data_IF_155330465427
#
_entry.id   IF_155330465427
#
_cell.length_a   1.000
_cell.length_b   1.000
_cell.length_c   1.000
_cell.angle_alpha   90.00
_cell.angle_beta   90.00
_cell.angle_gamma   90.00
#
_symmetry.space_group_name_H-M   'P 1'
#
loop_
_entity.id
_entity.type
_entity.pdbx_description
1 polymer ?
#
# COMPACT_ATOMS: atom_id res chain seq x y z
N UNK A 1 -3.92 2.43 47.25
CA UNK A 1 -5.09 3.00 46.62
C UNK A 1 -4.23 3.92 45.60
N UNK A 2 -3.23 3.74 44.77
CA UNK A 2 -2.64 4.21 43.67
C UNK A 2 -3.32 4.91 42.53
N UNK A 3 -3.90 6.27 43.10
CA UNK A 3 -4.54 7.10 41.67
C UNK A 3 -3.59 6.70 40.44
N UNK A 4 -4.55 7.07 38.91
CA UNK A 4 -3.72 6.66 38.28
C UNK A 4 -3.19 7.79 37.85
N UNK A 5 -2.27 8.95 38.17
CA UNK A 5 -1.61 9.69 38.18
C UNK A 5 -0.63 9.54 38.31
N UNK A 6 -0.17 8.03 38.72
CA UNK A 6 1.19 7.68 38.82
C UNK A 6 1.44 6.85 37.81
N UNK A 7 0.57 6.77 36.76
CA UNK A 7 1.25 6.17 35.34
C UNK A 7 1.53 6.94 33.74
N UNK A 8 1.52 8.22 34.47
CA UNK A 8 2.01 9.69 33.66
C UNK A 8 2.61 9.21 32.44
N UNK A 9 2.56 8.52 31.35
CA UNK A 9 3.14 8.51 29.51
C UNK A 9 1.88 8.63 29.18
N UNK A 10 0.59 8.76 29.65
CA UNK A 10 -0.95 8.90 28.78
C UNK A 10 -1.07 10.43 28.45
N UNK A 11 -0.97 10.66 26.83
CA UNK A 11 -1.30 12.20 26.80
C UNK A 11 -2.55 12.26 25.78
N UNK A 12 -2.70 13.60 25.51
CA UNK A 12 -4.12 13.87 24.84
C UNK A 12 -3.58 13.05 23.61
N UNK A 13 -2.77 13.16 23.03
CA UNK A 13 -2.29 12.74 21.91
C UNK A 13 -2.30 10.48 21.79
N UNK A 14 -2.45 10.17 23.39
CA UNK A 14 -2.79 8.95 22.80
C UNK A 14 -4.20 8.71 23.32
N UNK A 15 -4.86 9.50 23.94
CA UNK A 15 -6.28 9.61 23.60
C UNK A 15 -6.73 9.61 22.63
N UNK A 16 -6.74 10.67 21.75
CA UNK A 16 -7.20 11.00 20.11
C UNK A 16 -6.75 9.61 19.53
N UNK A 17 -5.07 9.25 19.91
CA UNK A 17 -5.01 7.98 19.08
C UNK A 17 -5.71 6.62 19.10
N UNK A 18 -5.89 6.34 20.15
CA UNK A 18 -7.39 5.34 20.55
C UNK A 18 -8.04 5.40 19.98
N UNK A 19 -8.72 6.54 20.01
CA UNK A 19 -10.43 6.79 19.33
C UNK A 19 -10.69 6.57 18.18
N UNK A 20 -9.26 7.32 17.63
CA UNK A 20 -9.49 7.44 15.76
C UNK A 20 -8.61 5.74 15.57
N UNK A 21 -8.55 5.59 16.10
CA UNK A 21 -7.88 3.61 15.86
C UNK A 21 -9.32 2.84 16.50
N UNK A 22 -10.18 3.60 16.89
CA UNK A 22 -11.49 2.74 17.27
C UNK A 22 -11.15 2.27 18.60
N UNK A 23 -10.07 2.13 19.33
CA UNK A 23 -10.14 1.37 20.58
C UNK A 23 -11.17 1.71 21.55
N UNK A 24 -11.44 3.15 21.68
CA UNK A 24 -12.39 3.57 22.34
C UNK A 24 -13.71 4.53 21.96
N UNK A 25 -14.65 4.88 22.54
CA UNK A 25 -15.53 5.07 22.00
C UNK A 25 -15.46 6.96 22.46
N UNK A 26 -16.18 7.44 21.95
CA UNK A 26 -16.50 9.49 21.66
C UNK A 26 -16.79 9.50 23.29
N UNK A 27 -17.81 9.04 24.14
CA UNK A 27 -17.69 9.24 25.63
C UNK A 27 -16.50 8.67 26.38
N UNK A 28 -15.85 7.52 26.18
CA UNK A 28 -14.62 7.04 26.93
C UNK A 28 -13.40 8.44 26.41
N UNK A 29 -13.36 8.86 25.05
CA UNK A 29 -12.25 10.20 24.89
C UNK A 29 -12.68 11.23 25.34
N UNK A 30 -14.02 11.47 25.59
CA UNK A 30 -14.71 12.69 25.90
C UNK A 30 -13.74 12.81 27.59
N UNK A 31 -14.29 11.50 27.95
CA UNK A 31 -14.01 11.52 29.98
C UNK A 31 -12.56 11.73 29.82
N UNK A 32 -11.28 10.83 29.00
CA UNK A 32 -10.01 11.13 29.40
C UNK A 32 -9.64 12.05 29.26
N UNK A 33 -9.68 13.01 28.11
CA UNK A 33 -9.13 13.88 27.92
C UNK A 33 -9.70 15.47 29.09
N UNK A 34 -10.67 15.37 29.39
CA UNK A 34 -11.59 16.32 30.19
C UNK A 34 -10.52 15.72 32.09
N UNK A 35 -10.27 13.92 32.28
CA UNK A 35 -9.14 14.23 33.15
C UNK A 35 -8.00 14.44 33.15
N UNK A 36 -7.48 14.52 32.09
CA UNK A 36 -6.43 15.10 31.41
C UNK A 36 -6.30 16.75 31.39
N UNK A 37 -6.75 17.41 31.75
CA UNK A 37 -7.12 18.66 32.27
C UNK A 37 -7.56 19.85 30.79
N UNK A 38 -8.07 18.86 29.63
CA UNK A 38 -8.61 19.72 28.59
C UNK A 38 -9.86 19.98 28.38
N UNK A 39 -9.99 21.79 28.63
CA UNK A 39 -10.96 22.36 28.76
C UNK A 39 -12.08 21.78 28.04
N UNK A 40 -13.55 21.64 28.81
CA UNK A 40 -14.69 21.11 27.88
C UNK A 40 -15.03 21.83 26.78
N UNK A 41 -14.84 22.84 26.25
CA UNK A 41 -14.83 23.36 25.32
C UNK A 41 -13.96 22.81 24.05
N UNK A 42 -12.81 22.59 24.68
CA UNK A 42 -12.06 22.29 23.80
C UNK A 42 -11.51 20.83 23.36
N UNK A 43 -12.62 20.23 24.38
CA UNK A 43 -12.93 18.58 24.23
C UNK A 43 -13.81 18.34 22.88
N UNK A 44 -15.01 19.55 22.59
CA UNK A 44 -15.27 18.60 21.75
C UNK A 44 -15.35 19.22 20.07
N UNK A 45 -13.96 20.24 19.79
CA UNK A 45 -13.76 20.60 19.02
C UNK A 45 -12.13 19.96 18.80
N UNK A 46 -11.98 18.98 19.28
CA UNK A 46 -10.91 18.08 19.18
C UNK A 46 -11.23 16.55 18.98
N UNK A 47 -12.63 16.56 19.67
CA UNK A 47 -12.99 15.40 18.58
C UNK A 47 -13.37 15.46 17.79
N UNK A 48 -14.20 16.40 17.40
CA UNK A 48 -14.49 16.47 15.90
C UNK A 48 -13.99 16.43 15.19
N UNK A 49 -12.50 17.07 15.64
CA UNK A 49 -11.12 16.66 14.43
C UNK A 49 -10.64 15.82 14.70
N UNK A 50 -10.66 14.64 15.52
CA UNK A 50 -10.64 13.35 15.33
C UNK A 50 -11.58 12.69 14.46
N UNK A 51 -12.73 12.70 14.55
CA UNK A 51 -13.21 12.43 13.62
C UNK A 51 -13.21 12.68 12.39
N UNK A 52 -13.04 13.41 11.87
CA UNK A 52 -12.59 13.58 10.19
C UNK A 52 -11.47 12.89 10.31
N UNK A 53 -10.20 13.08 11.01
CA UNK A 53 -9.20 12.26 10.62
C UNK A 53 -9.71 10.72 11.13
N UNK A 54 -10.40 10.18 11.47
CA UNK A 54 -10.75 8.93 11.22
C UNK A 54 -11.71 8.62 9.70
N UNK A 55 -12.56 9.13 9.39
CA UNK A 55 -13.05 9.02 8.38
C UNK A 55 -12.21 9.04 7.05
N UNK A 56 -10.99 10.06 7.05
CA UNK A 56 -9.91 9.88 6.52
C UNK A 56 -8.86 9.10 6.20
N UNK A 57 -9.04 8.28 7.31
CA UNK A 57 -7.49 7.19 7.25
C UNK A 57 -8.74 5.70 7.03
N UNK A 58 -9.97 5.83 6.84
CA UNK A 58 -10.80 5.00 6.60
C UNK A 58 -10.86 5.31 4.53
N UNK A 59 -10.82 5.97 4.55
CA UNK A 59 -10.62 6.35 2.90
C UNK A 59 -9.29 5.63 2.25
N UNK A 60 -8.46 6.32 3.15
CA UNK A 60 -7.15 5.91 2.78
C UNK A 60 -6.92 4.54 2.72
N UNK A 61 -7.44 4.17 3.44
CA UNK A 61 -7.28 2.79 3.38
C UNK A 61 -7.52 1.67 2.67
N UNK A 62 -9.14 1.98 1.88
CA UNK A 62 -9.66 1.71 1.10
C UNK A 62 -9.04 2.32 -0.06
N UNK A 63 -8.45 3.21 -1.06
CA UNK A 63 -7.98 3.81 -1.52
C UNK A 63 -6.86 2.76 -2.01
N UNK A 64 -5.67 2.33 -0.74
CA UNK A 64 -4.47 1.52 -1.11
C UNK A 64 -5.31 0.14 -0.96
N UNK A 65 -6.28 -0.59 -0.16
CA UNK A 65 -6.83 -1.48 -0.50
C UNK A 65 -7.20 -1.68 -2.72
N UNK A 66 -7.77 -0.65 -2.80
CA UNK A 66 -8.30 -0.42 -4.31
C UNK A 66 -6.82 -0.63 -5.53
N UNK A 67 -5.93 0.01 -4.59
CA UNK A 67 -4.43 0.51 -5.67
C UNK A 67 -3.78 -1.18 -5.34
N UNK A 68 -3.84 -1.80 -4.86
CA UNK A 68 -3.02 -3.07 -4.33
C UNK A 68 -3.96 -4.44 -5.61
N UNK A 69 -5.06 -3.97 -5.51
CA UNK A 69 -6.08 -5.09 -6.48
C UNK A 69 -5.59 -4.59 -8.14
N UNK A 70 -5.38 -3.32 -8.89
CA UNK A 70 -5.31 -2.70 -9.84
C UNK A 70 -3.94 -3.17 -10.08
N UNK A 71 -2.65 -2.90 -9.04
CA UNK A 71 -1.38 -3.24 -9.25
C UNK A 71 -1.50 -5.18 -9.30
N UNK A 72 -1.68 -5.70 -8.84
CA UNK A 72 -2.24 -7.06 -8.78
C UNK A 72 -3.27 -7.68 -10.13
N UNK A 73 -3.94 -6.49 -10.78
CA UNK A 73 -4.35 -6.88 -12.22
C UNK A 73 -5.71 -7.84 -11.68
N UNK A 74 -5.86 -7.79 -10.46
CA UNK A 74 -7.22 -7.86 -10.13
C UNK A 74 -8.36 -7.09 -10.60
N UNK A 75 -8.25 -5.89 -10.46
CA UNK A 75 -9.03 -4.80 -11.18
C UNK A 75 -8.32 -4.31 -12.33
N UNK A 76 -8.98 -4.05 -13.42
CA UNK A 76 -8.62 -3.57 -14.41
C UNK A 76 -9.06 -2.04 -13.94
N UNK A 77 -8.77 -1.06 -15.29
CA UNK A 77 -8.82 0.07 -14.50
C UNK A 77 -10.47 1.15 -14.77
N UNK A 78 -11.17 0.47 -15.22
CA UNK A 78 -12.86 0.42 -15.10
C UNK A 78 -13.49 0.38 -13.84
N UNK A 79 -13.06 -1.01 -12.76
CA UNK A 79 -13.12 -1.45 -12.19
C UNK A 79 -12.84 -0.83 -10.62
N UNK A 80 -10.93 -0.44 -11.25
CA UNK A 80 -10.54 0.71 -10.17
C UNK A 80 -11.40 1.93 -9.62
N UNK A 81 -11.63 2.52 -10.87
CA UNK A 81 -12.49 3.94 -10.89
C UNK A 81 -13.78 3.49 -10.55
N UNK A 82 -14.57 2.69 -10.63
CA UNK A 82 -15.62 2.53 -9.97
C UNK A 82 -15.98 2.36 -8.87
N UNK A 83 -14.42 1.36 -8.16
CA UNK A 83 -14.91 1.44 -6.85
C UNK A 83 -14.09 2.60 -5.92
N UNK A 84 -13.49 3.22 -6.57
CA UNK A 84 -12.68 4.78 -6.23
C UNK A 84 -13.77 6.21 -6.11
N UNK A 85 -14.71 5.95 -6.97
CA UNK A 85 -15.94 6.81 -7.25
C UNK A 85 -17.26 6.59 -6.10
N UNK A 86 -17.36 5.14 -5.74
CA UNK A 86 -17.97 4.80 -4.55
C UNK A 86 -17.26 5.19 -3.24
N UNK A 87 -16.24 5.80 -3.26
CA UNK A 87 -15.82 6.57 -1.97
C UNK A 87 -16.02 8.06 -1.86
N UNK A 88 -17.17 8.49 -3.04
CA UNK A 88 -17.25 9.75 -2.99
C UNK A 88 -16.10 10.65 -3.45
N UNK A 89 -14.90 10.00 -4.44
CA UNK A 89 -13.70 10.79 -4.14
C UNK A 89 -14.02 11.79 -5.53
N UNK A 90 -13.87 13.16 -5.33
CA UNK A 90 -13.66 14.49 -6.84
C UNK A 90 -13.16 13.05 -8.06
N UNK A 91 -13.79 13.63 -9.14
CA UNK A 91 -13.11 12.41 -10.57
C UNK A 91 -11.88 12.91 -10.72
N UNK A 92 -11.36 14.31 -10.79
CA UNK A 92 -9.87 14.83 -10.59
C UNK A 92 -8.92 14.13 -9.74
N UNK A 93 -9.61 13.50 -8.65
CA UNK A 93 -8.53 13.50 -7.54
C UNK A 93 -8.48 11.52 -7.78
N UNK A 94 -9.19 10.54 -9.12
CA UNK A 94 -9.46 9.96 -9.65
C UNK A 94 -8.53 9.46 -10.64
N UNK A 95 -8.32 10.88 -11.32
CA UNK A 95 -7.50 10.30 -12.79
C UNK A 95 -6.34 10.33 -12.14
N UNK A 96 -6.02 11.32 -11.05
CA UNK A 96 -4.82 11.66 -10.85
C UNK A 96 -4.09 10.16 -10.21
N UNK A 97 -4.86 9.40 -9.30
CA UNK A 97 -4.46 8.79 -8.61
C UNK A 97 -4.35 7.46 -10.06
N UNK A 98 -5.55 7.09 -10.85
CA UNK A 98 -5.29 6.25 -11.89
C UNK A 98 -4.08 6.40 -12.56
N UNK A 99 -3.49 7.66 -12.87
CA UNK A 99 -2.48 8.07 -13.52
C UNK A 99 -1.33 7.56 -12.78
N UNK A 100 -0.89 8.14 -11.37
CA UNK A 100 -0.17 7.49 -10.76
C UNK A 100 0.26 5.66 -10.88
N UNK A 101 -0.92 5.07 -10.42
CA UNK A 101 -0.96 3.69 -10.75
C UNK A 101 -0.28 2.41 -11.82
N UNK A 102 -0.68 3.83 -12.74
CA UNK A 102 -0.48 3.08 -14.45
C UNK A 102 1.20 2.79 -14.34
N UNK A 103 2.31 3.94 -14.33
CA UNK A 103 3.07 4.05 -13.79
C UNK A 103 3.70 3.13 -12.88
N UNK A 104 3.44 3.04 -12.27
CA UNK A 104 3.80 1.64 -11.17
C UNK A 104 3.37 0.61 -11.71
N UNK A 105 2.44 0.55 -12.18
CA UNK A 105 2.25 -0.96 -12.99
C UNK A 105 2.88 -0.87 -14.00
N UNK A 106 3.67 -0.32 -14.91
CA UNK A 106 4.03 -0.36 -15.60
C UNK A 106 5.81 -0.49 -15.74
N UNK A 107 6.28 0.03 -14.35
CA UNK A 107 7.42 0.31 -13.58
C UNK A 107 7.76 -1.13 -13.02
N UNK A 108 6.66 -2.48 -13.00
CA UNK A 108 6.53 -3.26 -12.05
C UNK A 108 7.81 -4.25 -13.19
N UNK A 109 8.66 -4.55 -13.09
CA UNK A 109 9.77 -5.43 -13.21
C UNK A 109 9.29 -7.01 -13.79
N UNK A 110 8.91 -7.19 -14.77
CA UNK A 110 8.63 -8.93 -15.25
C UNK A 110 9.15 -10.01 -14.52
N UNK A 111 8.45 -11.04 -14.29
CA UNK A 111 8.81 -11.82 -13.53
C UNK A 111 9.30 -13.11 -14.52
N UNK A 112 11.05 -12.61 -14.51
CA UNK A 112 11.77 -13.38 -15.35
C UNK A 112 11.91 -14.79 -14.83
N UNK A 113 12.40 -15.91 -15.82
CA UNK A 113 12.85 -16.92 -15.12
C UNK A 113 13.74 -16.85 -14.90
N UNK A 114 14.41 -17.63 -13.42
CA UNK A 114 15.62 -17.52 -13.11
C UNK A 114 16.93 -18.07 -14.21
N UNK A 115 18.53 -17.60 -14.17
CA UNK A 115 19.09 -17.93 -14.50
C UNK A 115 18.86 -19.57 -15.26
N UNK A 116 19.70 -20.19 -13.83
CA UNK A 116 18.68 -22.04 -14.13
C UNK A 116 18.11 -22.60 -15.01
N UNK A 117 16.82 -21.69 -14.25
CA UNK A 117 15.18 -21.99 -15.42
C UNK A 117 15.27 -21.79 -17.11
N UNK A 118 15.89 -20.62 -17.45
CA UNK A 118 15.82 -20.51 -18.71
C UNK A 118 17.34 -20.95 -19.12
N UNK A 119 18.32 -21.20 -18.78
CA UNK A 119 19.52 -22.46 -18.93
C UNK A 119 18.34 -24.03 -19.24
N UNK A 120 17.93 -24.65 -18.26
CA UNK A 120 17.48 -26.06 -18.72
C UNK A 120 16.23 -25.76 -19.23
N UNK A 121 15.66 -25.16 -19.82
CA UNK A 121 14.42 -24.95 -21.03
C UNK A 121 15.08 -24.42 -22.47
N UNK A 122 16.48 -24.13 -22.30
CA UNK A 122 16.89 -23.79 -23.55
C UNK A 122 17.04 -25.06 -23.88
N UNK A 123 18.22 -26.04 -22.81
CA UNK A 123 18.59 -27.37 -22.92
C UNK A 123 17.86 -28.08 -23.59
N UNK A 124 16.70 -28.10 -22.97
CA UNK A 124 15.30 -29.00 -23.45
C UNK A 124 14.70 -29.11 -24.41
N UNK A 125 15.41 -27.71 -24.91
CA UNK A 125 14.50 -27.11 -26.11
C UNK A 125 12.84 -26.50 -26.32
N UNK A 126 12.29 -26.54 -24.82
CA UNK A 126 11.12 -26.10 -24.41
C UNK A 126 11.03 -24.38 -24.91
N UNK A 127 11.99 -23.72 -24.80
CA UNK A 127 12.07 -22.51 -25.87
C UNK A 127 13.73 -22.29 -26.45
N UNK A 128 13.59 -21.13 -27.65
CA UNK A 128 14.72 -20.75 -28.49
C UNK A 128 15.69 -20.53 -28.08
N UNK A 129 17.12 -20.60 -28.29
CA UNK A 129 18.24 -19.75 -28.32
C UNK A 129 18.02 -17.85 -28.07
N UNK A 130 17.41 -18.01 -29.33
CA UNK A 130 17.26 -16.31 -29.17
C UNK A 130 16.08 -16.37 -28.36
N UNK A 131 15.28 -16.82 -27.78
CA UNK A 131 14.10 -16.49 -26.23
C UNK A 131 14.94 -16.69 -25.03
N UNK A 132 15.60 -17.45 -25.06
CA UNK A 132 16.69 -17.94 -23.73
C UNK A 132 17.99 -16.22 -24.06
N UNK A 133 18.32 -16.08 -24.91
CA UNK A 133 19.22 -14.83 -24.99
C UNK A 133 18.61 -13.75 -24.57
N UNK A 134 16.96 -13.52 -25.07
CA UNK A 134 16.32 -12.35 -24.64
C UNK A 134 15.98 -12.12 -22.95
N UNK A 135 15.84 -13.29 -22.74
CA UNK A 135 15.44 -13.57 -21.15
C UNK A 135 16.42 -13.06 -20.15
N UNK A 136 17.40 -13.40 -20.74
CA UNK A 136 19.13 -13.45 -20.01
C UNK A 136 19.63 -12.08 -19.81
N UNK A 137 19.02 -11.16 -21.23
CA UNK A 137 19.62 -9.73 -21.30
C UNK A 137 18.44 -8.93 -20.11
N UNK A 138 17.04 -9.48 -20.08
CA UNK A 138 16.26 -8.74 -19.30
C UNK A 138 16.48 -9.22 -18.28
N UNK A 139 16.49 -10.09 -17.36
CA UNK A 139 17.61 -10.25 -16.17
C UNK A 139 18.83 -9.71 -16.14
N UNK A 140 19.57 -8.80 -16.82
CA UNK A 140 20.51 -7.80 -16.82
C UNK A 140 21.88 -8.45 -16.96
N UNK A 141 21.99 -10.26 -17.55
CA UNK A 141 23.59 -10.18 -18.33
C UNK A 141 23.81 -9.49 -19.43
N UNK A 142 25.41 -8.78 -19.81
CA UNK A 142 25.40 -8.42 -20.92
C UNK A 142 25.69 -9.64 -21.44
N UNK A 143 26.32 -9.41 -23.12
CA UNK A 143 26.75 -10.44 -24.03
C UNK A 143 27.66 -11.07 -24.20
N UNK A 144 29.02 -10.81 -22.92
CA UNK A 144 29.59 -11.97 -22.70
C UNK A 144 29.11 -12.95 -21.79
N UNK A 145 28.64 -12.53 -20.73
CA UNK A 145 27.92 -13.72 -20.01
C UNK A 145 27.33 -14.25 -20.48
N UNK A 146 26.05 -13.81 -21.79
CA UNK A 146 25.10 -14.58 -22.10
C UNK A 146 25.77 -15.45 -23.25
N UNK A 147 26.62 -15.19 -24.22
CA UNK A 147 27.55 -15.97 -25.21
C UNK A 147 27.97 -17.41 -24.34
N UNK A 148 28.55 -17.04 -22.92
CA UNK A 148 29.17 -18.18 -22.16
C UNK A 148 28.52 -19.16 -21.49
N UNK A 149 26.98 -18.71 -21.36
CA UNK A 149 25.95 -19.51 -20.67
C UNK A 149 24.71 -20.41 -21.79
N UNK A 150 25.02 -19.32 -23.19
CA UNK A 150 24.35 -20.41 -24.49
C UNK A 150 25.11 -21.40 -24.57
N UNK A 151 26.63 -20.93 -25.07
CA UNK A 151 27.46 -22.34 -25.52
C UNK A 151 27.33 -23.43 -24.04
N UNK A 152 27.14 -23.44 -22.80
CA UNK A 152 27.39 -24.54 -21.77
C UNK A 152 25.83 -25.37 -22.15
N UNK A 153 24.88 -24.57 -22.70
CA UNK A 153 23.15 -24.68 -22.26
C UNK A 153 22.58 -25.85 -23.70
N UNK A 154 23.39 -25.12 -24.86
CA UNK A 154 22.66 -25.83 -26.25
C UNK A 154 23.96 -26.19 -27.28
#
# INVERSE_FOLDING_TARGET
>A
KQTLQTLSKFTSRDVINAYVKRMIDRSEARSLLIKLGVKSGDVSFIISTADYKRAWELTESRIAGIRNLYRKKVYDIDKARDELSRLDLPAEQIEVLMTQWFYEVKAEVPRHWTTAQTLSFAKEKLISKERAIAELESIGYDSEHIAVYIRAAV
#
